data_IF_881743970616
#
_entry.id   IF_881743970616
#
_cell.length_a   1.000
_cell.length_b   1.000
_cell.length_c   1.000
_cell.angle_alpha   90.00
_cell.angle_beta   90.00
_cell.angle_gamma   90.00
#
_symmetry.space_group_name_H-M   'P 1'
#
loop_
_entity.id
_entity.type
_entity.pdbx_description
1 polymer ?
#
# COMPACT_ATOMS: atom_id res chain seq x y z
N UNK A 1 -12.96 11.50 -20.47
CA UNK A 1 -12.01 12.48 -20.50
C UNK A 1 -11.37 12.82 -21.65
N UNK A 2 -10.39 13.57 -22.01
CA UNK A 2 -10.17 14.29 -23.48
C UNK A 2 -8.82 13.53 -23.47
N UNK A 3 -8.26 13.57 -24.29
CA UNK A 3 -7.03 12.24 -25.38
C UNK A 3 -5.78 13.76 -24.28
N UNK A 4 -5.88 15.01 -24.45
CA UNK A 4 -4.80 15.63 -23.77
C UNK A 4 -4.64 15.71 -22.49
N UNK A 5 -6.04 15.40 -21.63
CA UNK A 5 -5.89 15.60 -19.72
C UNK A 5 -5.27 13.92 -19.71
N UNK A 6 -5.44 12.79 -20.63
CA UNK A 6 -5.12 11.58 -20.46
C UNK A 6 -3.60 11.94 -20.14
N UNK A 7 -3.06 12.18 -21.46
CA UNK A 7 -1.92 12.49 -21.94
C UNK A 7 -0.66 13.04 -21.14
N UNK A 8 -1.51 14.33 -20.52
CA UNK A 8 -0.82 15.05 -19.02
C UNK A 8 -1.20 14.67 -17.73
N UNK A 9 -1.92 13.48 -17.45
CA UNK A 9 -1.90 12.77 -16.35
C UNK A 9 -1.08 11.54 -16.46
N UNK A 10 -0.98 11.12 -17.82
CA UNK A 10 0.12 10.25 -17.99
C UNK A 10 1.71 10.56 -17.49
N UNK A 11 1.90 12.00 -18.13
CA UNK A 11 3.02 12.59 -18.00
C UNK A 11 3.68 13.06 -16.27
N UNK A 12 2.57 13.65 -15.98
CA UNK A 12 2.19 13.94 -14.30
C UNK A 12 3.00 12.65 -13.49
N UNK A 13 2.11 11.27 -13.93
CA UNK A 13 2.40 10.28 -12.91
C UNK A 13 3.78 9.62 -13.50
N UNK A 14 4.35 9.74 -14.46
CA UNK A 14 6.06 9.54 -15.00
C UNK A 14 6.38 10.48 -13.87
N UNK A 15 6.64 11.23 -14.41
CA UNK A 15 7.08 12.33 -13.54
C UNK A 15 7.16 12.27 -12.21
N UNK A 16 6.22 11.95 -11.00
CA UNK A 16 6.26 11.55 -10.03
C UNK A 16 6.86 10.36 -9.65
N UNK A 17 6.67 9.30 -10.51
CA UNK A 17 7.61 8.36 -10.47
C UNK A 17 9.21 8.33 -10.58
N UNK A 18 9.65 9.22 -11.32
CA UNK A 18 11.23 9.23 -11.68
C UNK A 18 11.31 10.73 -10.53
N UNK A 19 10.46 11.50 -9.53
CA UNK A 19 11.02 12.08 -8.73
C UNK A 19 10.92 11.50 -7.25
N UNK A 20 10.37 10.20 -7.11
CA UNK A 20 9.89 9.52 -6.12
C UNK A 20 10.76 8.55 -5.82
N UNK A 21 11.51 8.54 -7.06
CA UNK A 21 12.56 6.89 -7.13
C UNK A 21 13.93 7.29 -6.65
N UNK A 22 14.93 8.66 -6.21
CA UNK A 22 15.58 8.05 -4.94
C UNK A 22 15.17 8.22 -4.04
N UNK A 23 13.98 8.55 -3.33
CA UNK A 23 13.22 8.36 -2.01
C UNK A 23 12.60 6.82 -1.82
N UNK A 24 12.80 5.99 -2.92
CA UNK A 24 12.49 4.69 -3.01
C UNK A 24 13.77 3.80 -2.98
N UNK A 25 14.57 4.41 -3.68
CA UNK A 25 15.90 3.69 -3.65
C UNK A 25 16.63 3.37 -2.43
N UNK A 26 16.74 4.68 -1.69
CA UNK A 26 16.93 4.75 -0.48
C UNK A 26 16.66 4.08 0.83
N UNK A 27 15.13 4.22 0.33
CA UNK A 27 14.38 3.04 1.38
C UNK A 27 14.52 1.79 1.34
N UNK A 28 14.68 1.33 0.01
CA UNK A 28 15.04 -0.16 -0.26
C UNK A 28 16.91 -0.91 -0.06
N UNK A 29 17.66 0.67 -0.08
CA UNK A 29 18.75 0.26 0.56
C UNK A 29 18.90 0.39 1.84
N UNK A 30 18.44 1.56 2.50
CA UNK A 30 18.82 1.55 4.16
C UNK A 30 17.49 1.88 4.80
N UNK A 31 16.24 0.93 4.34
CA UNK A 31 15.30 0.70 5.13
C UNK A 31 15.01 0.00 6.27
N UNK A 32 13.90 0.18 7.77
CA UNK A 32 14.56 -0.13 8.58
C UNK A 32 13.76 -1.79 7.97
N UNK A 33 14.46 -3.13 8.07
CA UNK A 33 14.26 -4.22 8.10
C UNK A 33 13.05 -4.50 8.82
N UNK A 34 12.63 -5.73 8.44
CA UNK A 34 11.12 -6.14 9.39
C UNK A 34 12.11 -7.34 10.98
N UNK A 35 11.62 -6.88 11.54
CA UNK A 35 12.60 -7.47 13.18
C UNK A 35 11.88 -8.34 13.50
N UNK A 36 12.41 -9.25 14.16
CA UNK A 36 11.26 -9.85 15.49
C UNK A 36 10.66 -9.27 16.30
N UNK A 37 8.82 -9.43 15.56
CA UNK A 37 8.06 -9.27 16.46
C UNK A 37 6.85 -8.45 15.39
N UNK A 38 7.92 -7.77 14.16
CA UNK A 38 7.05 -7.28 13.43
C UNK A 38 5.78 -8.04 12.59
N UNK A 39 6.02 -9.13 12.09
CA UNK A 39 4.98 -10.61 11.51
C UNK A 39 4.11 -10.41 12.80
N UNK A 40 3.99 -10.81 13.85
CA UNK A 40 3.00 -10.60 14.88
C UNK A 40 2.49 -9.15 15.19
N UNK A 41 2.65 -7.92 15.05
CA UNK A 41 2.01 -7.04 15.06
C UNK A 41 1.18 -6.91 13.96
N UNK A 42 1.90 -7.57 12.84
CA UNK A 42 1.04 -7.32 11.48
C UNK A 42 0.01 -8.28 11.65
N UNK A 43 0.07 -9.08 11.81
CA UNK A 43 -1.15 -10.43 12.12
C UNK A 43 -2.35 -10.12 12.66
N UNK A 44 -2.00 -9.12 13.68
CA UNK A 44 -2.99 -9.07 14.92
C UNK A 44 -4.72 -7.83 14.28
N UNK A 45 -3.69 -6.78 13.20
CA UNK A 45 -5.12 -6.28 12.64
C UNK A 45 -5.69 -6.85 11.62
N UNK A 46 -4.56 -8.00 11.05
CA UNK A 46 -5.47 -8.57 9.98
C UNK A 46 -5.98 -9.65 10.24
N UNK A 47 -5.97 -10.39 11.18
CA UNK A 47 -6.79 -11.16 12.23
C UNK A 47 -8.40 -10.68 12.40
N UNK A 48 -8.14 -9.34 13.13
CA UNK A 48 -9.33 -8.43 13.62
C UNK A 48 -9.88 -8.38 12.14
N UNK A 49 -9.43 -8.01 11.21
CA UNK A 49 -10.37 -7.93 10.00
C UNK A 49 -10.76 -9.00 9.47
N UNK A 50 -10.39 -10.05 9.25
CA UNK A 50 -10.99 -11.19 9.00
C UNK A 50 -11.71 -11.51 9.91
N UNK A 51 -11.80 -11.49 11.34
CA UNK A 51 -12.89 -11.63 12.63
C UNK A 51 -14.02 -10.73 12.18
N UNK A 52 -13.63 -9.25 11.90
CA UNK A 52 -15.24 -8.56 11.56
C UNK A 52 -16.21 -9.31 10.47
N UNK A 53 -15.37 -8.88 9.42
CA UNK A 53 -16.09 -9.69 8.05
C UNK A 53 -16.41 -11.07 8.67
N UNK A 54 -16.10 -12.00 9.03
CA UNK A 54 -16.67 -13.49 9.74
C UNK A 54 -17.93 -13.55 10.56
N UNK A 55 -17.41 -11.91 11.17
CA UNK A 55 -18.89 -11.94 12.28
C UNK A 55 -19.94 -11.45 11.50
N UNK A 56 -19.86 -10.57 10.43
CA UNK A 56 -20.96 -9.93 9.80
C UNK A 56 -21.26 -10.90 8.61
N UNK A 57 -21.00 -11.67 8.02
CA UNK A 57 -21.52 -13.34 7.88
C UNK A 57 -22.58 -13.80 8.43
N UNK A 58 -22.10 -13.89 9.71
CA UNK A 58 -22.73 -14.60 10.97
C UNK A 58 -23.81 -13.87 10.86
N UNK A 59 -24.21 -12.80 10.95
CA UNK A 59 -25.38 -11.71 11.42
C UNK A 59 -25.85 -11.75 10.59
N UNK A 60 -25.98 -12.13 9.10
CA UNK A 60 -26.63 -11.53 7.83
C UNK A 60 -27.51 -12.86 7.69
N UNK A 61 -26.67 -14.10 8.07
CA UNK A 61 -26.73 -15.39 7.46
C UNK A 61 -28.37 -16.07 8.48
#
# INVERSE_FOLDING_TARGET
MNLFLQIAAAAFLIMMLVYLWPAFKNWQEHGPKAEKGDWQAAILPLVAVVGVVVLLVMLVR
#
